data_IF_214114044847
#
_entry.id   IF_214114044847
#
_cell.length_a   1.000
_cell.length_b   1.000
_cell.length_c   1.000
_cell.angle_alpha   90.00
_cell.angle_beta   90.00
_cell.angle_gamma   90.00
#
_symmetry.space_group_name_H-M   'P 1'
#
loop_
_entity.id
_entity.type
_entity.pdbx_description
1 polymer ?
#
# COMPACT_ATOMS: atom_id res chain seq x y z
N UNK A 1 -41.35 55.86 -3.49
CA UNK A 1 -40.52 57.06 -3.32
C UNK A 1 -40.07 56.58 -1.60
N UNK A 2 -38.10 56.84 -1.72
CA UNK A 2 -37.40 56.71 -0.96
C UNK A 2 -36.87 55.27 -0.53
N UNK A 3 -35.96 54.80 -1.48
CA UNK A 3 -34.73 54.75 -1.10
C UNK A 3 -33.82 54.40 0.68
N UNK A 4 -33.22 53.15 0.48
CA UNK A 4 -31.68 53.02 0.80
C UNK A 4 -31.46 53.39 2.24
N UNK A 5 -31.23 52.02 3.10
CA UNK A 5 -30.03 52.31 3.44
C UNK A 5 -28.94 50.68 3.63
N UNK A 6 -27.80 50.55 3.59
CA UNK A 6 -26.79 49.49 3.18
C UNK A 6 -26.56 49.40 4.71
N UNK A 7 -25.96 48.17 5.67
CA UNK A 7 -25.21 48.15 6.43
C UNK A 7 -24.54 46.92 6.08
N UNK A 8 -23.45 46.77 5.22
CA UNK A 8 -22.65 45.13 5.23
C UNK A 8 -21.88 45.34 6.87
N UNK A 9 -21.68 44.15 7.07
CA UNK A 9 -20.66 43.98 7.87
C UNK A 9 -19.50 42.03 7.08
N UNK A 10 -18.67 42.78 6.87
CA UNK A 10 -17.50 41.87 6.66
C UNK A 10 -17.07 41.51 7.52
N UNK A 11 -16.48 40.11 8.09
CA UNK A 11 -16.04 39.03 8.93
C UNK A 11 -14.73 38.78 7.79
N UNK A 12 -13.60 39.52 8.44
CA UNK A 12 -12.26 39.33 7.83
C UNK A 12 -11.72 38.09 8.00
N UNK A 13 -11.65 37.60 6.38
CA UNK A 13 -10.55 36.18 6.26
C UNK A 13 -9.48 36.85 6.57
N UNK A 14 -8.17 36.44 7.76
CA UNK A 14 -6.99 36.99 7.82
C UNK A 14 -6.08 35.93 6.64
N UNK A 15 -6.14 36.33 5.34
CA UNK A 15 -4.90 36.36 4.81
C UNK A 15 -3.49 37.16 5.36
N UNK A 16 -2.66 35.90 6.38
CA UNK A 16 -1.33 36.64 5.80
C UNK A 16 -0.50 36.36 4.87
N UNK A 17 -0.51 37.39 4.12
CA UNK A 17 0.04 37.79 3.16
C UNK A 17 1.51 36.84 2.92
N UNK A 18 2.47 36.51 1.98
CA UNK A 18 3.26 36.15 1.59
C UNK A 18 4.05 37.35 1.28
N UNK A 19 5.00 37.66 2.03
CA UNK A 19 5.98 38.53 1.66
C UNK A 19 7.53 38.09 0.52
N UNK A 20 6.97 38.66 -0.27
CA UNK A 20 8.04 37.68 -1.12
C UNK A 20 9.08 39.36 -1.06
N UNK A 21 10.39 38.29 -0.23
CA UNK A 21 11.73 38.91 0.04
C UNK A 21 12.13 38.60 -1.13
N UNK A 22 12.60 38.93 -2.30
CA UNK A 22 13.68 38.95 -3.24
C UNK A 22 15.00 38.82 -2.49
N UNK A 23 15.59 37.71 -2.28
CA UNK A 23 16.97 37.96 -1.94
C UNK A 23 17.82 37.12 -2.73
N UNK A 24 18.67 37.38 -3.50
CA UNK A 24 19.31 36.27 -4.47
C UNK A 24 20.81 35.84 -3.38
N UNK A 25 20.49 34.80 -2.71
CA UNK A 25 21.67 34.23 -1.91
C UNK A 25 21.59 32.43 -2.13
N UNK A 26 23.12 31.89 -3.28
CA UNK A 26 22.51 30.95 -3.38
C UNK A 26 23.09 29.87 -2.27
N UNK A 27 22.94 30.45 -1.26
CA UNK A 27 23.47 29.20 -0.02
C UNK A 27 21.81 28.58 0.62
N UNK A 28 21.92 27.70 -0.29
CA UNK A 28 21.67 26.02 0.23
C UNK A 28 22.19 25.82 1.46
N UNK A 29 21.85 25.96 2.68
CA UNK A 29 22.74 25.36 3.67
C UNK A 29 23.32 23.91 3.53
N UNK A 30 24.30 23.92 3.94
CA UNK A 30 25.36 23.01 3.57
C UNK A 30 24.87 21.55 4.40
N UNK A 31 24.47 20.65 3.94
CA UNK A 31 23.87 19.18 4.56
C UNK A 31 25.01 18.98 5.88
N UNK A 32 24.20 18.67 7.08
CA UNK A 32 24.63 17.94 8.35
C UNK A 32 25.39 17.06 8.25
N UNK A 33 27.06 17.06 8.40
CA UNK A 33 27.29 16.07 8.73
C UNK A 33 26.43 14.62 9.41
N UNK A 34 26.85 13.54 8.62
CA UNK A 34 26.56 12.33 8.51
C UNK A 34 25.84 12.09 10.54
N UNK A 35 26.81 12.11 11.45
CA UNK A 35 26.30 11.76 12.59
C UNK A 35 25.09 13.03 13.32
N UNK A 36 25.23 14.38 12.50
CA UNK A 36 24.42 15.51 13.24
C UNK A 36 23.06 15.24 12.50
N UNK A 37 23.11 14.20 11.18
CA UNK A 37 21.50 13.93 10.89
C UNK A 37 20.47 13.74 11.46
N UNK A 38 19.20 14.21 11.67
CA UNK A 38 17.87 13.62 12.06
C UNK A 38 17.32 12.17 11.90
N UNK A 39 17.01 11.15 12.36
CA UNK A 39 16.67 9.61 12.54
C UNK A 39 15.34 10.27 11.60
N UNK A 40 15.19 9.07 10.71
CA UNK A 40 13.48 8.83 9.64
C UNK A 40 12.92 8.23 11.06
N UNK A 41 12.14 9.06 11.54
CA UNK A 41 10.96 8.41 12.58
C UNK A 41 9.70 9.30 12.38
N UNK A 42 8.79 8.27 12.17
CA UNK A 42 7.36 8.55 11.75
C UNK A 42 6.58 8.69 13.29
N UNK A 43 6.45 9.76 13.90
CA UNK A 43 5.49 10.29 14.82
C UNK A 43 4.65 9.05 15.64
N UNK A 44 4.35 8.56 16.99
CA UNK A 44 3.18 8.24 17.08
C UNK A 44 1.69 9.21 17.59
N UNK A 45 0.86 9.03 16.89
CA UNK A 45 -0.07 9.61 17.12
C UNK A 45 -1.47 8.90 17.79
N UNK A 46 -1.93 9.71 19.08
CA UNK A 46 -3.41 9.31 19.45
C UNK A 46 -4.61 9.07 18.61
N UNK A 47 -5.59 8.56 18.72
CA UNK A 47 -6.89 8.46 18.21
C UNK A 47 -7.08 10.14 18.28
N UNK A 48 -7.93 10.24 17.68
CA UNK A 48 -8.41 11.77 17.31
C UNK A 48 -9.78 11.54 17.15
N UNK A 49 -10.81 12.14 17.62
CA UNK A 49 -12.45 11.95 16.93
C UNK A 49 -12.40 13.48 16.02
N UNK A 50 -12.70 13.54 14.78
CA UNK A 50 -12.39 14.73 13.84
C UNK A 50 -14.16 15.29 14.27
N UNK A 51 -14.99 14.51 14.14
CA UNK A 51 -16.50 15.05 13.45
C UNK A 51 -17.45 14.30 14.25
N UNK A 52 -18.52 14.84 14.78
CA UNK A 52 -19.51 13.88 15.40
C UNK A 52 -20.95 14.51 14.32
N UNK A 53 -21.85 13.56 13.77
CA UNK A 53 -22.69 14.48 13.26
C UNK A 53 -24.41 13.72 13.23
N UNK A 54 -24.81 14.22 14.11
CA UNK A 54 -26.41 13.32 14.39
C UNK A 54 -27.07 13.15 13.11
N UNK A 55 -27.78 12.04 13.03
CA UNK A 55 -28.72 11.59 12.06
C UNK A 55 -29.65 11.17 12.63
N UNK A 56 -30.40 11.10 11.66
CA UNK A 56 -32.39 11.01 11.60
C UNK A 56 -32.85 9.96 12.69
N UNK A 57 -31.84 8.58 12.73
CA UNK A 57 -32.07 7.79 14.09
C UNK A 57 -32.13 8.05 14.82
N UNK A 58 -33.02 7.56 16.04
CA UNK A 58 -33.35 8.28 17.45
C UNK A 58 -33.61 6.79 17.70
N UNK A 59 -33.51 6.35 18.84
CA UNK A 59 -33.59 4.74 20.10
C UNK A 59 -33.92 5.76 20.97
N UNK A 60 -34.99 5.34 21.42
CA UNK A 60 -35.71 5.69 22.71
C UNK A 60 -35.27 7.48 23.14
N UNK A 61 -34.32 7.21 23.72
CA UNK A 61 -34.45 9.26 24.26
C UNK A 61 -32.71 9.59 23.50
N UNK A 62 -31.81 8.49 23.04
CA UNK A 62 -30.68 8.30 22.45
C UNK A 62 -31.10 9.04 20.50
N UNK A 63 -29.87 9.73 20.61
CA UNK A 63 -29.65 9.84 18.53
C UNK A 63 -28.34 9.29 18.48
N UNK A 64 -28.82 8.94 17.16
CA UNK A 64 -27.39 8.16 16.61
C UNK A 64 -26.61 9.81 16.07
N UNK A 65 -25.59 9.15 16.06
CA UNK A 65 -24.31 9.86 15.34
C UNK A 65 -23.06 9.45 14.68
N UNK A 66 -22.87 9.59 13.67
CA UNK A 66 -21.72 9.43 12.75
C UNK A 66 -20.69 9.88 13.45
N UNK A 67 -19.77 9.23 14.21
CA UNK A 67 -18.05 9.72 14.65
C UNK A 67 -17.02 9.41 13.99
N UNK A 68 -16.79 10.42 13.00
CA UNK A 68 -15.30 10.44 12.78
C UNK A 68 -14.16 10.13 13.37
N UNK A 69 -13.45 9.13 12.84
CA UNK A 69 -12.19 8.66 13.83
C UNK A 69 -11.30 9.09 13.38
N UNK A 70 -10.03 9.62 13.23
CA UNK A 70 -8.73 8.98 12.76
C UNK A 70 -7.90 8.77 13.60
N UNK A 71 -7.22 7.56 13.19
CA UNK A 71 -6.26 6.64 13.74
C UNK A 71 -5.26 6.54 12.69
N UNK A 72 -4.34 5.95 13.58
CA UNK A 72 -2.79 5.73 13.03
C UNK A 72 -2.33 3.79 12.90
N UNK A 73 -1.89 3.46 12.01
CA UNK A 73 -1.10 2.38 11.95
C UNK A 73 -0.33 2.05 11.26
N UNK A 74 0.84 1.15 12.12
CA UNK A 74 2.39 0.55 11.33
C UNK A 74 1.88 0.04 10.54
N UNK A 75 3.30 0.17 9.20
CA UNK A 75 2.83 -0.73 8.07
C UNK A 75 4.53 -1.70 7.84
N UNK A 76 4.33 -2.75 8.56
CA UNK A 76 5.15 -3.83 8.12
C UNK A 76 4.95 -5.05 7.60
N UNK A 77 5.31 -5.35 5.92
CA UNK A 77 5.76 -4.37 4.91
C UNK A 77 5.07 -2.99 4.98
N UNK A 78 5.56 -1.95 4.20
CA UNK A 78 4.67 -1.08 3.50
C UNK A 78 4.20 -1.78 2.46
N UNK A 79 2.91 -2.07 1.41
CA UNK A 79 2.24 -2.35 0.38
C UNK A 79 2.07 -1.28 -0.74
N UNK A 80 2.41 -1.50 -1.94
CA UNK A 80 2.03 -1.30 -3.03
C UNK A 80 0.60 -1.86 -3.59
N UNK A 81 -0.32 -0.37 -3.88
CA UNK A 81 -1.53 -1.05 -4.94
C UNK A 81 -1.57 -0.72 -6.05
N UNK A 82 -0.40 -0.22 -6.40
CA UNK A 82 0.23 0.42 -7.83
C UNK A 82 2.18 0.28 -8.12
N UNK A 83 2.39 0.32 -9.33
CA UNK A 83 3.69 0.79 -9.54
C UNK A 83 4.04 1.62 -9.04
N UNK A 84 6.04 2.00 -8.62
CA UNK A 84 6.55 3.24 -8.07
C UNK A 84 7.49 2.77 -8.48
N UNK A 85 8.11 3.98 -9.45
CA UNK A 85 9.36 3.49 -10.19
C UNK A 85 10.26 3.94 -9.13
N UNK A 86 10.18 4.56 -7.73
CA UNK A 86 11.19 4.79 -7.05
C UNK A 86 11.41 3.65 -6.12
N UNK A 87 10.58 2.44 -5.74
CA UNK A 87 10.88 1.85 -5.07
C UNK A 87 11.47 0.32 -5.76
N UNK A 88 12.68 0.00 -5.82
CA UNK A 88 13.63 -1.06 -6.22
C UNK A 88 14.11 -1.11 -5.57
N UNK A 89 14.67 -2.49 -4.97
CA UNK A 89 15.95 -3.60 -4.04
C UNK A 89 16.81 -2.20 -3.95
N UNK A 90 17.51 -1.45 -3.47
CA UNK A 90 18.95 -0.63 -3.18
C UNK A 90 18.43 0.68 -4.07
N UNK A 91 17.27 1.24 -3.60
CA UNK A 91 16.80 2.78 -3.73
C UNK A 91 17.30 3.34 -2.86
N UNK A 92 18.23 4.46 -3.09
CA UNK A 92 18.21 5.25 -1.44
C UNK A 92 17.38 6.72 -1.87
N UNK A 93 16.56 6.83 -0.66
CA UNK A 93 15.71 7.79 -0.62
C UNK A 93 16.27 9.36 0.58
N UNK A 94 15.47 9.95 -0.30
CA UNK A 94 15.44 11.31 0.96
C UNK A 94 14.76 11.25 1.75
N UNK A 95 15.28 10.30 3.41
CA UNK A 95 14.27 10.47 4.46
C UNK A 95 13.44 11.63 5.27
N UNK A 96 13.70 12.92 4.87
CA UNK A 96 12.68 13.25 4.98
C UNK A 96 11.82 13.85 3.91
N UNK A 97 11.68 13.50 2.76
CA UNK A 97 10.41 13.46 2.13
C UNK A 97 9.71 11.64 2.53
N UNK A 98 10.14 11.51 2.99
CA UNK A 98 9.79 10.09 3.36
C UNK A 98 8.72 10.11 4.17
N UNK A 99 8.94 10.96 5.28
CA UNK A 99 8.28 11.34 6.39
C UNK A 99 6.70 11.93 5.98
N UNK A 100 7.16 12.89 4.79
CA UNK A 100 5.40 13.66 3.97
C UNK A 100 4.87 12.73 3.01
N UNK A 101 4.97 11.47 2.89
CA UNK A 101 4.61 10.53 1.65
C UNK A 101 5.32 10.30 0.19
N UNK A 102 6.41 11.33 0.27
CA UNK A 102 6.57 11.40 -0.91
C UNK A 102 8.22 10.55 -1.10
N UNK A 103 8.81 9.89 -1.95
CA UNK A 103 9.78 8.88 -2.36
C UNK A 103 10.59 9.60 -3.16
N UNK A 104 11.04 10.49 -3.10
CA UNK A 104 12.21 11.09 -3.60
C UNK A 104 13.70 10.35 -4.00
N UNK A 105 14.43 10.00 -4.72
CA UNK A 105 15.18 9.56 -5.11
C UNK A 105 16.39 10.33 -4.69
N UNK A 106 17.39 9.92 -3.88
CA UNK A 106 18.70 10.53 -3.37
C UNK A 106 20.17 10.38 -4.42
N UNK A 107 20.36 11.26 -4.70
CA UNK A 107 21.50 11.72 -5.65
C UNK A 107 22.87 10.75 -5.27
N UNK A 108 23.72 9.91 -5.36
CA UNK A 108 24.76 8.88 -4.88
C UNK A 108 26.11 9.07 -6.06
N UNK A 109 27.21 10.24 -5.70
CA UNK A 109 28.15 10.62 -6.33
C UNK A 109 28.88 9.35 -6.19
N UNK A 110 29.60 9.19 -6.87
CA UNK A 110 30.53 7.47 -7.37
C UNK A 110 30.16 6.28 -6.70
N UNK A 111 28.77 5.54 -6.94
CA UNK A 111 28.27 4.55 -5.37
C UNK A 111 28.96 3.42 -5.98
N UNK A 112 29.16 2.78 -5.24
CA UNK A 112 29.03 1.20 -5.05
C UNK A 112 28.37 0.18 -5.39
N UNK A 113 29.13 -0.81 -5.59
CA UNK A 113 28.13 -1.88 -5.95
C UNK A 113 27.47 -2.22 -4.48
N UNK A 114 26.18 -2.87 -4.76
CA UNK A 114 25.35 -3.69 -3.26
C UNK A 114 25.06 -4.97 -4.26
N UNK A 115 24.74 -6.18 -2.55
CA UNK A 115 24.72 -7.57 -3.09
C UNK A 115 23.15 -7.48 -2.86
N UNK A 116 22.33 -7.99 -3.84
CA UNK A 116 21.15 -8.20 -4.24
C UNK A 116 20.51 -9.79 -3.66
N UNK A 117 19.97 -10.07 -2.73
CA UNK A 117 20.00 -12.22 -2.76
C UNK A 117 18.29 -11.98 -2.71
N UNK A 118 17.88 -13.03 -3.58
CA UNK A 118 16.70 -13.47 -3.87
C UNK A 118 16.43 -14.64 -3.40
N UNK A 119 14.67 -14.84 -2.72
CA UNK A 119 14.56 -15.85 -1.84
C UNK A 119 13.73 -17.04 -2.32
N UNK A 120 14.52 -17.28 -3.82
CA UNK A 120 13.42 -18.08 -4.32
C UNK A 120 14.58 -19.96 -4.40
N UNK A 121 13.66 -20.65 -3.89
CA UNK A 121 14.87 -21.84 -3.60
C UNK A 121 14.82 -22.64 -5.01
N UNK A 122 16.16 -23.15 -5.25
CA UNK A 122 16.39 -24.35 -6.39
C UNK A 122 17.57 -24.64 -6.25
N UNK A 123 18.13 -26.28 -6.94
CA UNK A 123 19.26 -27.15 -6.69
C UNK A 123 20.56 -26.09 -7.30
N UNK A 124 21.50 -25.79 -6.77
CA UNK A 124 22.66 -24.65 -7.55
C UNK A 124 22.13 -23.77 -7.98
N UNK A 125 20.61 -22.78 -7.50
CA UNK A 125 20.06 -21.62 -7.97
C UNK A 125 21.58 -20.75 -7.48
N UNK A 126 21.91 -19.87 -8.12
CA UNK A 126 22.58 -18.29 -8.28
C UNK A 126 21.34 -17.59 -7.25
N UNK A 127 21.73 -17.52 -6.11
CA UNK A 127 20.30 -16.76 -5.70
C UNK A 127 20.92 -14.77 -5.35
N UNK A 128 22.28 -14.52 -5.52
CA UNK A 128 22.95 -13.41 -5.58
C UNK A 128 23.80 -12.63 -6.42
N UNK A 129 23.65 -11.50 -6.40
CA UNK A 129 24.12 -11.02 -7.63
C UNK A 129 24.79 -9.51 -6.98
N UNK A 130 25.30 -8.89 -7.76
CA UNK A 130 26.28 -7.38 -7.50
C UNK A 130 25.29 -6.80 -8.28
N UNK A 131 24.86 -5.02 -7.81
CA UNK A 131 24.47 -4.52 -8.75
C UNK A 131 24.80 -3.13 -8.09
N UNK A 132 25.07 -2.03 -9.09
CA UNK A 132 25.13 -0.65 -8.20
C UNK A 132 23.25 0.06 -8.10
N UNK A 133 23.49 0.77 -6.88
CA UNK A 133 22.13 1.29 -6.61
C UNK A 133 21.45 2.14 -7.53
N UNK A 134 21.39 2.21 -8.60
CA UNK A 134 20.82 2.23 -9.84
C UNK A 134 19.78 1.34 -10.71
N UNK A 135 18.35 2.40 -10.76
CA UNK A 135 17.13 1.42 -10.90
C UNK A 135 17.17 0.92 -12.31
N UNK A 136 17.69 1.37 -13.60
CA UNK A 136 18.24 0.37 -14.48
C UNK A 136 19.11 -0.69 -14.32
N UNK A 137 20.05 -0.25 -13.66
CA UNK A 137 20.98 -2.01 -13.79
C UNK A 137 20.58 -2.70 -12.44
N UNK A 138 19.68 -2.25 -11.18
CA UNK A 138 18.93 -3.13 -10.50
C UNK A 138 18.08 -3.94 -11.11
N UNK A 139 17.08 -3.16 -11.65
CA UNK A 139 15.98 -4.17 -12.65
C UNK A 139 17.04 -5.34 -13.82
N UNK A 140 17.54 -4.75 -14.36
CA UNK A 140 18.17 -6.16 -14.88
C UNK A 140 19.13 -6.95 -14.30
N UNK A 141 19.81 -6.95 -13.02
CA UNK A 141 20.38 -7.92 -12.07
C UNK A 141 18.97 -8.38 -11.89
N UNK A 142 18.24 -8.32 -11.00
CA UNK A 142 16.92 -8.72 -10.70
C UNK A 142 15.88 -9.56 -11.70
N UNK A 143 15.93 -9.20 -13.03
CA UNK A 143 15.69 -9.88 -13.98
C UNK A 143 16.47 -11.31 -14.53
N UNK A 144 18.02 -10.68 -14.62
CA UNK A 144 18.86 -11.92 -14.97
C UNK A 144 18.79 -12.75 -13.71
N UNK A 145 18.88 -12.65 -12.28
CA UNK A 145 18.60 -13.20 -11.57
C UNK A 145 17.41 -14.77 -11.22
N UNK A 146 16.36 -14.26 -12.21
CA UNK A 146 14.87 -14.96 -12.19
C UNK A 146 15.10 -16.07 -13.54
N UNK A 147 15.42 -14.68 -14.72
CA UNK A 147 15.34 -15.40 -16.17
C UNK A 147 16.08 -16.48 -16.32
N UNK A 148 17.76 -16.16 -15.87
CA UNK A 148 19.18 -16.69 -16.33
C UNK A 148 18.70 -18.14 -15.25
N UNK A 149 18.20 -18.28 -14.78
CA UNK A 149 18.18 -19.07 -13.61
C UNK A 149 16.62 -20.03 -13.97
N UNK A 150 15.75 -19.77 -14.86
CA UNK A 150 14.59 -20.16 -14.87
C UNK A 150 14.72 -21.54 -15.15
N UNK A 151 15.56 -22.22 -15.26
CA UNK A 151 16.04 -24.07 -15.25
C UNK A 151 16.24 -24.51 -13.99
N UNK A 152 16.40 -23.90 -12.77
CA UNK A 152 16.93 -24.15 -11.61
C UNK A 152 16.30 -23.62 -10.42
N UNK A 153 15.55 -22.72 -10.62
CA UNK A 153 14.25 -22.60 -9.80
C UNK A 153 13.44 -23.86 -9.42
N UNK A 154 13.02 -24.76 -8.54
CA UNK A 154 12.09 -25.25 -8.24
C UNK A 154 10.80 -24.39 -8.05
N UNK A 155 10.25 -24.26 -8.70
CA UNK A 155 9.03 -23.48 -9.05
C UNK A 155 7.54 -24.37 -8.27
N UNK A 156 7.60 -25.84 -8.23
CA UNK A 156 6.80 -26.25 -7.16
C UNK A 156 6.71 -26.52 -5.93
N UNK A 157 8.28 -26.00 -5.25
CA UNK A 157 8.27 -25.27 -4.26
C UNK A 157 8.32 -24.19 -3.19
N UNK A 158 8.24 -23.31 -4.47
CA UNK A 158 8.38 -21.95 -4.07
C UNK A 158 6.86 -21.90 -3.06
N UNK A 159 7.11 -21.18 -2.04
CA UNK A 159 5.43 -21.31 -1.27
C UNK A 159 4.64 -20.05 -1.62
N UNK A 160 3.78 -20.54 -2.49
CA UNK A 160 2.92 -19.26 -2.54
C UNK A 160 1.46 -19.17 -1.28
N UNK A 161 2.05 -18.99 -0.34
CA UNK A 161 0.85 -19.04 0.88
C UNK A 161 0.30 -17.97 0.44
N UNK A 162 -1.53 -17.99 0.51
CA UNK A 162 -2.30 -17.24 0.42
C UNK A 162 -2.83 -16.64 1.87
N UNK A 163 -2.05 -15.07 1.70
CA UNK A 163 -2.53 -14.18 2.99
C UNK A 163 -3.61 -13.57 2.96
N UNK A 164 -4.79 -13.72 4.05
CA UNK A 164 -5.77 -12.91 3.68
C UNK A 164 -5.90 -11.77 4.69
N UNK A 165 -6.42 -10.74 4.56
CA UNK A 165 -6.71 -9.31 5.25
C UNK A 165 -8.01 -8.86 4.98
N UNK A 166 -8.73 -8.61 5.92
CA UNK A 166 -10.19 -8.22 5.89
C UNK A 166 -10.55 -7.26 6.52
N UNK A 167 -11.54 -6.10 6.36
CA UNK A 167 -11.84 -5.09 7.06
C UNK A 167 -13.06 -4.75 6.86
N UNK A 168 -14.15 -4.22 7.52
CA UNK A 168 -14.96 -3.22 7.13
C UNK A 168 -14.32 -1.83 6.39
N UNK A 169 -14.99 -1.28 5.65
CA UNK A 169 -14.52 0.40 4.86
C UNK A 169 -15.86 0.70 5.17
N UNK A 170 -15.70 2.23 5.72
CA UNK A 170 -16.73 3.01 5.96
C UNK A 170 -16.31 4.29 5.76
N UNK A 171 -14.96 5.04 4.98
CA UNK A 171 -14.46 6.18 4.55
C UNK A 171 -13.89 5.72 3.59
N UNK A 172 -13.07 6.43 2.46
CA UNK A 172 -12.29 5.91 1.56
C UNK A 172 -10.37 5.93 2.48
N UNK A 173 -9.92 6.96 3.49
CA UNK A 173 -9.15 6.14 4.12
C UNK A 173 -9.06 4.82 4.59
N UNK A 174 -10.66 4.44 5.51
CA UNK A 174 -10.63 2.95 6.02
C UNK A 174 -10.11 2.17 4.78
N UNK A 175 -10.46 1.99 4.19
CA UNK A 175 -9.56 1.41 2.66
C UNK A 175 -8.05 0.76 3.08
N UNK A 176 -7.16 1.56 3.53
CA UNK A 176 -5.74 1.73 4.20
C UNK A 176 -5.66 0.23 5.22
N UNK A 177 -6.43 0.45 5.93
CA UNK A 177 -6.35 -0.77 7.12
C UNK A 177 -6.01 -2.23 6.38
N UNK A 178 -7.02 -2.13 4.76
CA UNK A 178 -6.28 -3.50 4.48
C UNK A 178 -5.51 -3.21 2.94
N UNK A 179 -5.23 -2.24 2.82
CA UNK A 179 -3.81 -1.79 1.38
C UNK A 179 -2.81 -1.98 2.67
N UNK A 180 -2.79 -1.55 3.22
CA UNK A 180 -1.16 -0.72 4.34
C UNK A 180 -0.47 -0.13 3.21
N UNK A 181 -0.87 1.06 2.68
CA UNK A 181 -0.32 1.53 1.62
C UNK A 181 0.61 2.94 2.48
N UNK A 182 1.36 3.60 1.89
CA UNK A 182 1.98 4.71 2.35
C UNK A 182 1.35 5.85 1.12
N UNK A 183 0.69 6.17 1.32
CA UNK A 183 -0.08 6.93 -0.13
C UNK A 183 -0.48 8.11 0.89
N UNK A 184 -0.84 9.40 -0.54
CA UNK A 184 -1.36 10.93 0.18
C UNK A 184 -2.97 10.34 -0.04
N UNK A 185 -3.55 10.95 1.45
CA UNK A 185 -5.05 10.78 1.16
C UNK A 185 -6.00 10.65 -0.31
N UNK A 186 -5.96 12.14 -0.61
CA UNK A 186 -6.50 12.33 -2.31
C UNK A 186 -6.22 11.18 -3.19
N UNK A 187 -4.61 10.70 -3.49
CA UNK A 187 -4.18 9.96 -4.39
C UNK A 187 -5.04 9.08 -4.08
N UNK A 188 -4.90 8.24 -2.97
CA UNK A 188 -5.74 6.75 -2.13
C UNK A 188 -7.12 7.07 -2.70
N UNK A 189 -8.00 8.27 -2.71
CA UNK A 189 -9.48 8.39 -2.55
C UNK A 189 -9.44 8.00 -4.23
N UNK A 190 -8.97 8.77 -4.93
CA UNK A 190 -8.73 8.97 -6.62
C UNK A 190 -8.56 7.48 -6.74
N UNK A 191 -7.87 6.53 -6.52
CA UNK A 191 -7.84 4.96 -6.69
C UNK A 191 -8.77 4.39 -6.30
N UNK A 192 -9.87 4.25 -5.44
CA UNK A 192 -11.08 3.84 -5.07
C UNK A 192 -11.81 4.26 -5.59
N UNK A 193 -11.98 5.41 -5.91
CA UNK A 193 -13.02 5.96 -7.39
C UNK A 193 -13.12 5.68 -7.98
N UNK A 194 -11.84 5.11 -8.69
CA UNK A 194 -11.64 4.42 -10.42
C UNK A 194 -11.28 3.09 -10.25
N UNK A 195 -11.13 1.88 -9.47
CA UNK A 195 -11.12 0.85 -9.16
C UNK A 195 -12.69 0.57 -8.69
N UNK A 196 -13.22 1.00 -7.79
CA UNK A 196 -14.55 0.68 -7.47
C UNK A 196 -15.56 1.70 -7.26
N UNK A 197 -15.46 2.90 -8.25
CA UNK A 197 -16.76 3.66 -7.77
C UNK A 197 -17.24 3.98 -6.39
N UNK A 198 -16.11 4.08 -5.77
CA UNK A 198 -16.67 3.87 -4.22
C UNK A 198 -16.24 5.25 -3.63
N UNK A 199 -17.59 6.54 -3.40
CA UNK A 199 -17.43 7.49 -2.38
C UNK A 199 -18.08 7.70 -1.36
N UNK A 200 -17.58 8.09 -0.10
CA UNK A 200 -17.53 8.62 1.30
C UNK A 200 -18.47 9.95 1.12
N UNK A 201 -19.68 9.54 1.49
CA UNK A 201 -20.26 10.96 1.96
C UNK A 201 -20.47 10.76 3.44
N UNK A 202 -20.97 11.65 4.36
CA UNK A 202 -21.93 11.47 5.46
C UNK A 202 -23.20 11.59 5.52
N UNK A 203 -23.76 11.83 4.23
CA UNK A 203 -24.94 11.86 3.96
C UNK A 203 -25.82 10.62 3.09
N UNK A 204 -25.03 9.94 2.63
CA UNK A 204 -25.05 8.74 2.00
C UNK A 204 -24.58 7.40 1.89
N UNK A 205 -23.31 7.37 2.40
CA UNK A 205 -22.64 6.03 2.53
C UNK A 205 -22.73 5.32 3.49
N UNK A 206 -24.20 5.28 4.37
CA UNK A 206 -24.55 4.53 5.57
C UNK A 206 -25.61 3.57 5.29
N UNK A 207 -26.08 3.44 4.33
CA UNK A 207 -27.43 2.88 3.51
C UNK A 207 -26.71 1.21 3.37
N UNK A 208 -25.26 1.09 2.80
CA UNK A 208 -24.22 -0.50 2.54
C UNK A 208 -23.28 -0.35 3.19
N UNK A 209 -23.15 -1.81 3.77
CA UNK A 209 -21.89 -1.99 4.39
C UNK A 209 -20.56 -2.78 2.96
N UNK A 210 -19.91 -2.90 3.82
CA UNK A 210 -18.84 -3.02 2.66
C UNK A 210 -17.22 -3.78 3.14
N UNK A 211 -16.95 -4.94 2.55
CA UNK A 211 -15.57 -5.15 3.14
C UNK A 211 -14.90 -5.39 2.49
N UNK A 212 -13.83 -5.04 2.97
CA UNK A 212 -12.45 -5.16 1.63
C UNK A 212 -11.66 -5.86 2.29
N UNK A 213 -11.69 -7.32 1.36
CA UNK A 213 -10.59 -8.40 1.76
C UNK A 213 -9.26 -8.31 0.37
N UNK A 214 -8.36 -8.60 1.19
CA UNK A 214 -7.25 -8.60 0.64
C UNK A 214 -6.64 -10.25 0.55
N UNK A 215 -6.36 -10.49 -0.99
CA UNK A 215 -5.79 -11.84 -0.93
C UNK A 215 -4.08 -11.74 -1.91
N UNK A 216 -3.57 -11.91 -0.90
CA UNK A 216 -2.21 -11.76 -1.40
C UNK A 216 -1.11 -12.95 -1.40
N UNK A 217 -0.48 -13.17 -3.05
CA UNK A 217 0.07 -13.81 -3.02
C UNK A 217 1.55 -13.58 -3.25
N UNK A 218 2.67 -14.08 -1.90
CA UNK A 218 3.98 -13.70 -2.57
C UNK A 218 4.54 -14.67 -2.87
N UNK A 219 5.54 -14.50 -3.55
CA UNK A 219 5.95 -15.57 -4.35
C UNK A 219 7.75 -15.34 -4.18
N UNK A 220 8.71 -14.16 -3.91
CA UNK A 220 9.65 -13.90 -3.40
C UNK A 220 9.98 -12.91 -3.07
N UNK A 221 11.05 -12.42 -2.41
CA UNK A 221 11.45 -11.21 -2.07
C UNK A 221 12.91 -11.04 -2.57
N UNK A 222 13.32 -9.35 -3.56
CA UNK A 222 14.68 -9.24 -3.43
C UNK A 222 14.99 -8.42 -2.47
N UNK A 223 16.20 -8.77 -1.62
CA UNK A 223 16.88 -8.19 -0.29
C UNK A 223 18.39 -7.73 -0.73
N UNK A 224 18.87 -6.59 0.00
CA UNK A 224 19.87 -6.19 -0.15
C UNK A 224 20.57 -6.82 1.44
N UNK A 225 21.68 -6.88 1.13
CA UNK A 225 21.88 -7.44 2.37
C UNK A 225 22.64 -6.32 2.91
N UNK A 226 23.14 -5.92 4.49
CA UNK A 226 23.30 -4.84 5.27
C UNK A 226 25.07 -4.57 4.00
N UNK A 227 24.54 -2.92 4.05
CA UNK A 227 25.42 -2.05 3.86
C UNK A 227 25.92 -1.26 4.31
N UNK A 228 27.24 -0.80 4.17
CA UNK A 228 28.16 0.00 5.53
C UNK A 228 27.67 1.47 4.70
N UNK A 229 27.90 2.72 5.82
CA UNK A 229 27.44 3.78 5.32
C UNK A 229 28.65 4.40 4.00
N UNK A 230 29.89 4.26 3.99
CA UNK A 230 30.84 4.49 3.45
C UNK A 230 30.74 3.53 2.07
N UNK A 231 29.77 2.47 1.49
CA UNK A 231 29.45 1.47 0.78
C UNK A 231 28.51 1.98 -0.27
N UNK A 232 27.54 3.02 0.07
CA UNK A 232 26.92 3.63 -0.73
C UNK A 232 27.41 4.91 -1.97
N UNK A 233 28.44 4.90 -1.22
CA UNK A 233 29.18 6.27 -2.48
C UNK A 233 29.29 7.62 -1.17
N UNK A 234 29.02 8.46 -2.27
CA UNK A 234 28.70 10.01 -1.00
C UNK A 234 27.23 10.46 -1.71
N UNK A 235 26.85 10.94 -0.82
CA UNK A 235 25.14 11.32 -0.78
C UNK A 235 25.30 12.73 -0.49
N UNK A 236 24.40 13.11 -2.54
CA UNK A 236 24.70 14.49 -2.36
C UNK A 236 23.53 15.34 -2.22
N UNK A 237 23.79 16.13 -1.22
CA UNK A 237 22.87 16.96 -0.23
C UNK A 237 21.63 16.30 0.05
N UNK A 238 21.97 15.60 1.35
CA UNK A 238 20.77 14.70 1.63
C UNK A 238 19.42 14.94 2.33
N UNK A 239 20.12 16.85 2.89
CA UNK A 239 19.04 17.51 3.61
C UNK A 239 19.29 17.02 5.45
N UNK A 240 18.33 17.46 6.13
CA UNK A 240 18.43 17.59 7.32
C UNK A 240 18.08 15.83 8.19
N UNK A 241 17.59 15.04 7.09
CA UNK A 241 16.93 13.62 7.74
C UNK A 241 18.10 12.46 7.11
N UNK A 242 19.20 11.51 7.57
CA UNK A 242 19.40 10.66 7.14
C UNK A 242 18.58 9.58 6.20
N UNK A 243 19.14 9.72 4.83
CA UNK A 243 19.25 9.32 4.03
C UNK A 243 18.63 7.59 4.57
N UNK A 244 17.90 7.19 3.29
CA UNK A 244 16.92 5.66 3.88
C UNK A 244 17.31 5.00 1.96
N UNK A 245 17.18 3.36 2.81
CA UNK A 245 17.05 2.72 1.38
C UNK A 245 16.00 2.07 1.52
N UNK A 246 15.43 1.56 0.31
CA UNK A 246 14.43 0.17 -0.21
C UNK A 246 14.82 -0.94 0.03
N UNK A 247 14.92 -2.02 1.63
CA UNK A 247 16.33 -2.95 1.88
C UNK A 247 15.57 -4.35 1.38
N UNK A 248 14.55 -4.55 1.31
CA UNK A 248 13.39 -5.40 0.28
C UNK A 248 12.65 -5.18 -0.32
N UNK A 249 11.92 -5.95 -1.37
CA UNK A 249 10.97 -5.85 -2.31
C UNK A 249 10.56 -6.95 -2.38
N UNK A 250 9.04 -7.29 -1.94
CA UNK A 250 8.53 -8.60 -2.10
C UNK A 250 7.65 -8.30 -3.67
N UNK A 251 8.12 -9.70 -4.14
CA UNK A 251 7.30 -9.69 -5.32
C UNK A 251 5.99 -11.07 -5.48
N UNK A 252 4.72 -10.77 -5.94
CA UNK A 252 4.08 -11.21 -6.12
C UNK A 252 2.99 -10.84 -6.55
N UNK A 253 1.71 -11.25 -6.38
CA UNK A 253 0.18 -10.47 -6.67
C UNK A 253 -0.67 -10.37 -5.51
N UNK A 254 -1.83 -9.35 -5.87
CA UNK A 254 -2.72 -9.14 -5.09
C UNK A 254 -3.67 -8.86 -5.78
N UNK A 255 -4.62 -9.47 -5.18
CA UNK A 255 -6.30 -9.40 -5.20
C UNK A 255 -6.88 -8.58 -4.09
N UNK A 256 -7.58 -7.27 -4.51
CA UNK A 256 -8.30 -6.91 -3.26
C UNK A 256 -9.79 -6.77 -4.14
N UNK A 257 -10.57 -7.83 -3.04
CA UNK A 257 -12.41 -8.00 -3.43
C UNK A 257 -13.00 -6.82 -2.61
N UNK A 258 -13.66 -5.40 -2.69
CA UNK A 258 -15.03 -4.67 -2.02
C UNK A 258 -16.19 -5.23 -2.55
N UNK A 259 -16.84 -5.83 -1.27
CA UNK A 259 -17.39 -6.63 -1.21
C UNK A 259 -18.89 -6.04 -0.18
N UNK A 260 -20.08 -5.70 -1.42
CA UNK A 260 -20.97 -5.03 -0.34
C UNK A 260 -22.08 -6.46 0.10
N UNK A 261 -21.70 -6.32 1.12
CA UNK A 261 -23.13 -7.42 2.40
C UNK A 261 -22.96 -7.01 3.54
N UNK A 262 -23.64 -7.74 4.62
CA UNK A 262 -24.27 -7.46 5.79
C UNK A 262 -23.40 -8.59 7.00
N UNK A 263 -22.51 -9.55 6.10
CA UNK A 263 -21.84 -10.42 6.82
C UNK A 263 -20.83 -9.80 7.38
N UNK A 264 -19.90 -9.72 8.43
CA UNK A 264 -18.42 -9.01 9.19
C UNK A 264 -17.06 -9.63 8.38
N UNK A 265 -16.03 -8.93 8.36
CA UNK A 265 -15.45 -9.48 8.04
C UNK A 265 -14.65 -10.63 8.11
N UNK A 266 -14.44 -10.93 9.28
CA UNK A 266 -14.23 -12.26 9.76
C UNK A 266 -15.12 -13.43 8.79
N UNK A 267 -16.22 -13.27 8.62
CA UNK A 267 -17.31 -14.27 7.90
C UNK A 267 -16.98 -13.82 6.51
N UNK A 268 -16.36 -12.85 5.45
CA UNK A 268 -16.04 -12.38 4.79
C UNK A 268 -14.72 -13.54 4.34
N UNK A 269 -14.16 -13.12 4.75
CA UNK A 269 -12.72 -13.84 4.84
C UNK A 269 -13.14 -15.26 5.08
N UNK A 270 -13.91 -15.74 6.17
CA UNK A 270 -13.82 -17.30 6.09
C UNK A 270 -14.27 -17.76 4.37
N UNK A 271 -15.27 -17.17 4.17
CA UNK A 271 -15.84 -17.41 3.04
C UNK A 271 -14.87 -16.90 1.74
N UNK A 272 -14.11 -16.56 1.46
CA UNK A 272 -13.38 -16.39 0.35
C UNK A 272 -12.17 -17.17 0.39
N UNK A 273 -11.85 -17.71 0.97
CA UNK A 273 -10.72 -18.47 1.90
C UNK A 273 -11.43 -19.73 1.61
N UNK A 274 -12.17 -20.38 2.21
CA UNK A 274 -12.79 -21.38 1.81
C UNK A 274 -13.14 -22.06 0.48
N UNK A 275 -13.86 -20.76 -0.18
CA UNK A 275 -13.78 -20.49 -1.87
C UNK A 275 -13.08 -21.11 -2.73
N UNK A 276 -11.66 -20.29 -2.13
CA UNK A 276 -10.30 -20.47 -3.37
C UNK A 276 -9.44 -21.81 -2.96
N UNK A 277 -10.02 -22.38 -1.41
CA UNK A 277 -9.56 -23.56 -0.89
C UNK A 277 -10.23 -24.61 -2.10
N UNK A 278 -11.20 -24.95 -2.09
CA UNK A 278 -12.28 -25.54 -2.70
C UNK A 278 -12.13 -25.65 -4.27
N UNK A 279 -12.09 -24.39 -4.79
CA UNK A 279 -11.94 -24.28 -5.86
C UNK A 279 -9.98 -25.01 -6.66
N UNK A 280 -9.21 -24.69 -5.42
CA UNK A 280 -7.49 -25.41 -5.50
C UNK A 280 -7.58 -26.91 -5.23
N UNK A 281 -8.92 -27.15 -5.17
CA UNK A 281 -8.90 -28.73 -4.86
C UNK A 281 -8.08 -29.23 -2.95
N UNK A 282 -7.61 -28.38 -2.55
CA UNK A 282 -6.73 -28.70 -1.62
C UNK A 282 -7.39 -29.16 0.12
N UNK A 283 -8.31 -28.40 0.25
CA UNK A 283 -9.75 -28.81 1.10
C UNK A 283 -11.11 -27.96 0.59
N UNK A 284 -11.90 -29.15 0.73
CA UNK A 284 -13.54 -28.36 0.88
C UNK A 284 -14.40 -29.59 0.32
N UNK A 285 -15.05 -30.00 2.15
CA UNK A 285 -16.18 -30.77 1.62
C UNK A 285 -17.41 -29.75 1.37
N UNK A 286 -18.54 -30.18 1.74
CA UNK A 286 -19.63 -29.37 1.37
C UNK A 286 -19.48 -27.96 2.16
N UNK A 287 -18.92 -27.86 2.83
CA UNK A 287 -19.00 -26.18 3.44
C UNK A 287 -17.86 -25.36 2.25
N UNK A 288 -17.17 -26.10 1.81
CA UNK A 288 -15.98 -25.25 0.71
C UNK A 288 -17.58 -24.87 -0.79
N UNK A 289 -18.00 -25.83 -0.92
CA UNK A 289 -19.05 -25.82 -1.94
C UNK A 289 -19.79 -24.84 -1.86
N UNK A 290 -20.19 -24.52 -0.69
CA UNK A 290 -21.43 -23.50 -0.70
C UNK A 290 -20.78 -22.18 -0.06
N UNK A 291 -19.43 -22.03 0.21
CA UNK A 291 -18.78 -20.77 0.22
C UNK A 291 -18.66 -20.54 -1.40
N UNK A 292 -18.06 -21.55 -2.39
CA UNK A 292 -17.96 -21.21 -4.11
C UNK A 292 -19.19 -20.50 -4.46
N UNK A 293 -20.27 -21.54 -4.08
CA UNK A 293 -21.58 -21.42 -4.74
C UNK A 293 -22.11 -19.62 -4.29
N UNK A 294 -21.64 -19.22 -2.86
CA UNK A 294 -21.85 -17.95 -2.46
C UNK A 294 -21.14 -16.67 -2.88
N UNK A 295 -20.00 -16.76 -2.84
CA UNK A 295 -18.89 -16.16 -3.77
C UNK A 295 -19.65 -16.02 -5.67
N UNK A 296 -19.66 -17.05 -5.93
CA UNK A 296 -20.52 -17.09 -7.48
C UNK A 296 -21.57 -16.29 -7.48
N UNK A 297 -22.29 -16.40 -6.67
CA UNK A 297 -24.05 -15.73 -6.40
C UNK A 297 -23.44 -14.06 -6.08
N UNK A 298 -22.45 -13.78 -5.33
CA UNK A 298 -22.29 -12.22 -5.42
C UNK A 298 -21.44 -11.39 -6.28
N UNK A 299 -20.90 -12.49 -7.08
CA UNK A 299 -20.38 -12.26 -8.75
C UNK A 299 -21.27 -11.65 -9.57
N UNK A 300 -22.20 -12.71 -9.46
CA UNK A 300 -23.13 -12.50 -10.90
C UNK A 300 -24.25 -10.93 -10.18
N UNK A 301 -24.35 -10.97 -9.01
CA UNK A 301 -24.90 -9.78 -8.40
C UNK A 301 -24.32 -8.02 -8.47
N UNK A 302 -22.86 -8.35 -9.26
CA UNK A 302 -22.01 -7.20 -9.26
C UNK A 302 -21.89 -6.33 -7.80
N UNK A 303 -21.90 -7.68 -6.34
CA UNK A 303 -21.60 -7.47 -5.02
C UNK A 303 -20.44 -7.24 -4.46
N UNK A 304 -19.37 -7.97 -5.83
CA UNK A 304 -17.77 -7.95 -5.91
C UNK A 304 -17.36 -6.96 -7.03
N UNK A 305 -16.52 -6.30 -6.57
CA UNK A 305 -15.73 -5.87 -7.23
C UNK A 305 -13.83 -5.74 -6.94
N UNK A 306 -13.10 -6.00 -7.96
CA UNK A 306 -11.99 -6.20 -7.42
C UNK A 306 -10.95 -5.48 -8.62
N UNK A 307 -9.77 -5.22 -7.35
CA UNK A 307 -9.00 -4.24 -7.74
C UNK A 307 -7.94 -5.48 -7.61
N UNK A 308 -6.85 -5.47 -8.94
CA UNK A 308 -5.26 -6.47 -8.74
C UNK A 308 -4.15 -5.30 -9.06
N UNK A 309 -2.92 -6.01 -8.00
CA UNK A 309 -2.01 -5.56 -8.16
C UNK A 309 -0.67 -6.22 -7.72
N UNK A 310 0.07 -6.10 -9.07
CA UNK A 310 0.88 -6.95 -9.73
C UNK A 310 0.56 -8.16 -10.56
N UNK A 311 1.08 -9.22 -11.19
CA UNK A 311 0.46 -9.80 -12.12
C UNK A 311 0.75 -9.20 -13.88
N UNK A 312 0.67 -10.00 -14.62
CA UNK A 312 0.77 -9.72 -15.93
C UNK A 312 -0.96 -8.79 -16.58
N UNK A 313 -0.73 -7.20 -17.22
CA UNK A 313 -1.75 -6.36 -17.29
C UNK A 313 -2.82 -7.55 -17.81
N UNK A 314 -2.76 -8.60 -19.16
CA UNK A 314 -3.68 -9.15 -19.49
C UNK A 314 -4.23 -9.75 -18.63
N UNK A 315 -4.00 -10.60 -17.71
CA UNK A 315 -4.97 -11.49 -16.73
C UNK A 315 -6.27 -10.43 -15.53
N UNK A 316 -5.54 -9.21 -15.79
CA UNK A 316 -5.72 -8.46 -14.29
C UNK A 316 -7.29 -7.36 -15.06
N UNK A 317 -6.81 -6.74 -15.98
CA UNK A 317 -8.05 -5.78 -16.48
C UNK A 317 -9.56 -6.03 -16.01
N UNK A 318 -9.98 -6.84 -16.03
CA UNK A 318 -11.61 -7.23 -16.35
C UNK A 318 -11.47 -8.19 -15.18
N UNK A 319 -11.48 -8.94 -13.95
CA UNK A 319 -12.16 -9.42 -13.21
C UNK A 319 -13.21 -9.21 -12.96
N UNK A 320 -14.27 -9.46 -13.31
CA UNK A 320 -16.23 -9.53 -13.45
C UNK A 320 -16.37 -10.72 -12.68
N UNK A 321 -16.01 -11.91 -12.70
CA UNK A 321 -16.70 -13.10 -12.54
C UNK A 321 -15.71 -14.08 -11.66
N UNK A 322 -16.46 -15.02 -10.84
CA UNK A 322 -15.57 -15.91 -9.83
C UNK A 322 -14.43 -16.74 -11.04
N UNK A 323 -14.59 -17.42 -11.42
CA UNK A 323 -14.14 -18.08 -12.43
C UNK A 323 -12.87 -17.10 -13.21
N UNK A 324 -12.84 -16.21 -13.62
CA UNK A 324 -11.49 -15.13 -13.75
C UNK A 324 -10.72 -14.78 -12.61
N UNK A 325 -11.40 -14.67 -11.52
CA UNK A 325 -11.18 -14.70 -10.16
C UNK A 325 -9.89 -15.65 -9.52
N UNK A 326 -10.53 -16.94 -9.76
CA UNK A 326 -10.01 -17.84 -9.49
C UNK A 326 -8.76 -18.56 -10.52
N UNK A 327 -9.12 -18.22 -11.81
CA UNK A 327 -7.82 -18.36 -13.05
C UNK A 327 -6.69 -17.35 -12.65
N UNK A 328 -7.05 -15.82 -12.22
CA UNK A 328 -6.16 -14.99 -11.80
C UNK A 328 -5.18 -15.47 -11.04
N UNK A 329 -5.72 -16.09 -9.61
CA UNK A 329 -4.82 -17.11 -8.39
C UNK A 329 -4.06 -18.18 -9.51
N UNK A 330 -4.00 -18.95 -9.89
CA UNK A 330 -3.99 -20.03 -10.06
C UNK A 330 -2.89 -19.85 -11.09
N UNK A 331 -3.32 -19.40 -12.41
CA UNK A 331 -2.58 -18.82 -13.90
C UNK A 331 -2.01 -20.30 -14.01
N UNK A 332 -1.26 -20.10 -15.65
CA UNK A 332 -1.05 -21.40 -16.39
C UNK A 332 -0.21 -22.45 -15.60
N UNK A 333 0.94 -21.70 -15.10
CA UNK A 333 1.76 -22.28 -14.21
C UNK A 333 2.59 -21.79 -13.27
N UNK A 334 3.07 -22.76 -12.13
CA UNK A 334 4.39 -22.03 -10.83
C UNK A 334 5.11 -21.05 -11.87
N UNK A 335 5.67 -20.99 -12.89
CA UNK A 335 6.81 -20.64 -13.72
C UNK A 335 6.13 -19.17 -13.89
N UNK A 336 4.66 -19.41 -14.63
CA UNK A 336 4.44 -18.31 -15.42
C UNK A 336 3.77 -16.93 -14.09
N UNK A 337 3.47 -17.64 -13.10
CA UNK A 337 3.74 -17.33 -11.84
C UNK A 337 4.86 -15.91 -11.66
N UNK A 338 5.53 -16.62 -11.39
CA UNK A 338 7.06 -16.12 -10.77
C UNK A 338 7.42 -15.09 -11.98
N UNK A 339 7.40 -15.52 -13.18
CA UNK A 339 7.89 -14.17 -14.33
C UNK A 339 7.05 -13.43 -14.47
N UNK A 340 5.84 -12.82 -14.02
CA UNK A 340 4.79 -12.28 -14.02
C UNK A 340 4.90 -11.92 -12.58
N UNK A 341 5.34 -11.91 -11.76
CA UNK A 341 5.22 -11.73 -9.97
C UNK A 341 5.92 -9.85 -10.65
N UNK A 342 5.24 -8.89 -9.64
CA UNK A 342 5.41 -7.80 -9.47
C UNK A 342 5.89 -7.45 -8.26
N UNK A 343 6.63 -6.00 -8.00
CA UNK A 343 6.53 -5.26 -6.80
C UNK A 343 4.95 -5.37 -6.09
N UNK A 344 5.01 -5.71 -4.82
CA UNK A 344 3.60 -5.87 -3.92
C UNK A 344 3.77 -5.54 -2.60
N UNK A 345 5.15 -5.12 -2.08
CA UNK A 345 5.24 -4.47 -0.57
C UNK A 345 7.05 -4.37 -0.54
N UNK A 346 7.07 -3.42 0.09
CA UNK A 346 8.84 -3.10 0.70
C UNK A 346 8.90 -3.08 1.59
N UNK A 347 10.16 -2.93 2.53
CA UNK A 347 10.78 -2.60 4.03
C UNK A 347 11.56 -1.11 3.28
N UNK A 348 11.66 -0.65 4.80
CA UNK A 348 13.23 0.60 4.50
C UNK A 348 13.62 0.59 5.45
N UNK A 349 14.66 0.62 5.44
CA UNK A 349 16.14 1.16 6.05
C UNK A 349 16.87 2.31 6.41
N UNK A 350 17.47 2.43 7.46
CA UNK A 350 18.15 3.77 7.48
C UNK A 350 19.89 3.43 6.55
N UNK A 351 20.27 4.45 5.64
CA UNK A 351 21.49 4.27 4.96
C UNK A 351 22.68 4.61 5.61
N UNK A 352 22.62 4.92 6.99
CA UNK A 352 23.46 5.44 7.95
C UNK A 352 23.84 3.76 8.58
N UNK A 353 22.90 3.69 9.75
CA UNK A 353 23.21 2.61 11.00
C UNK A 353 22.39 1.17 10.37
N UNK A 354 21.51 1.42 9.20
CA UNK A 354 20.83 -0.14 8.98
C UNK A 354 19.48 -0.34 9.63
N UNK A 355 19.27 0.99 10.51
CA UNK A 355 17.95 0.10 10.96
C UNK A 355 16.78 -0.28 10.59
N UNK A 356 16.10 -0.38 11.09
CA UNK A 356 14.56 -0.34 10.03
C UNK A 356 13.69 0.82 10.44
N UNK A 357 13.00 1.44 9.50
CA UNK A 357 12.04 2.60 9.50
C UNK A 357 10.60 2.17 9.25
N UNK A 358 10.59 2.16 10.20
CA UNK A 358 8.52 2.01 10.91
C UNK A 358 7.73 2.96 10.12
N UNK A 359 7.21 2.16 8.73
CA UNK A 359 6.61 3.45 8.40
C UNK A 359 4.92 3.34 8.95
N UNK A 360 4.34 4.59 8.87
CA UNK A 360 2.94 5.13 9.67
C UNK A 360 2.28 5.48 8.94
N UNK A 361 0.62 5.53 8.41
CA UNK A 361 -0.05 6.39 8.43
C UNK A 361 -0.97 6.43 8.80
N UNK A 362 -2.02 7.44 8.77
CA UNK A 362 -3.09 7.82 9.49
C UNK A 362 -4.35 7.40 8.54
N UNK A 363 -5.70 7.02 8.85
CA UNK A 363 -6.74 7.11 8.22
C UNK A 363 -7.65 7.62 9.23
N UNK A 364 -8.83 7.55 8.19
CA UNK A 364 -10.04 7.86 9.42
C UNK A 364 -11.33 6.89 9.35
N UNK A 365 -12.16 6.52 10.08
CA UNK A 365 -12.69 5.56 10.59
C UNK A 365 -14.28 6.30 11.08
N UNK A 366 -15.51 5.85 10.07
CA UNK A 366 -16.73 6.39 10.65
C UNK A 366 -17.61 5.45 11.21
N UNK A 367 -17.84 5.81 12.72
CA UNK A 367 -18.84 5.18 13.52
C UNK A 367 -19.87 5.43 14.01
N UNK A 368 -20.73 4.47 14.42
CA UNK A 368 -22.21 5.50 14.97
C UNK A 368 -22.09 4.71 15.95
N UNK A 369 -22.40 5.77 16.71
CA UNK A 369 -22.68 5.71 18.11
C UNK A 369 -24.14 6.13 18.63
N UNK A 370 -24.39 5.95 19.91
CA UNK A 370 -25.90 6.51 20.46
C UNK A 370 -25.57 7.40 21.88
N UNK A 371 -25.95 8.90 21.65
CA UNK A 371 -26.07 9.68 22.60
C UNK A 371 -27.36 9.96 23.35
#
# INVERSE_FOLDING_TARGET
>A
MKSMKLFGNAACALFLGLLAASCNNNDTPDSPSLPDMKKVEFKTLKDVVESETPTDNVQGDKREYIQVVRKQQSLDPAELIQSRSEIFPGSVLRGGALLNDEYTPLVLKEPKEITLSMSLPGKGLTVHTKSLPVMSQVRQKVNDLVNDNSDRIDYENVPTYLTYVSHEVNTEESFNKTFRSHLKANILAGLIKANFNYSWSKNTSQKKKYILIKVRQLFYSINVDPVAVEDWGTFVKPGEYEPVYVSSVDYGRVANLLIQTEESAEEVKKMIEGSINFAFKKLGGEAGASYQKETKRLFSENKIQVMIAGGPLSLGKNITNYDEFINFLKAPSPADLIHSAAPIGYKIRSAVDGHDVEIKVTYTEANKIFK
#
